data_IF_915979682344
#
_entry.id   IF_915979682344
#
_cell.length_a   1.000
_cell.length_b   1.000
_cell.length_c   1.000
_cell.angle_alpha   90.00
_cell.angle_beta   90.00
_cell.angle_gamma   90.00
#
_symmetry.space_group_name_H-M   'P 1'
#
loop_
_entity.id
_entity.type
_entity.pdbx_description
1 polymer ?
#
# COMPACT_ATOMS: atom_id res chain seq x y z
N UNK A 1 16.24 26.34 -17.09
CA UNK A 1 15.40 25.33 -18.37
C UNK A 1 15.66 23.50 -18.01
N UNK A 2 14.50 23.06 -17.41
CA UNK A 2 14.45 21.69 -17.47
C UNK A 2 14.60 20.89 -18.02
N UNK A 3 16.13 20.25 -18.64
CA UNK A 3 16.10 19.09 -19.56
C UNK A 3 15.15 18.32 -18.87
N UNK A 4 13.59 17.86 -19.96
CA UNK A 4 13.29 16.77 -20.20
C UNK A 4 13.97 15.34 -19.65
N UNK A 5 14.32 14.86 -18.57
CA UNK A 5 14.46 13.41 -18.35
C UNK A 5 14.05 12.64 -19.47
N UNK A 6 14.22 12.02 -19.94
CA UNK A 6 13.88 10.72 -21.08
C UNK A 6 13.46 9.77 -20.25
N UNK A 7 12.38 9.69 -19.20
CA UNK A 7 12.23 8.34 -18.02
C UNK A 7 12.26 7.45 -18.76
N UNK A 8 12.56 6.82 -20.11
CA UNK A 8 12.68 5.75 -20.89
C UNK A 8 14.16 4.77 -20.78
N UNK A 9 15.15 6.10 -20.69
CA UNK A 9 16.44 5.66 -20.04
C UNK A 9 16.97 5.23 -18.92
N UNK A 10 16.26 5.21 -17.90
CA UNK A 10 16.24 4.77 -16.70
C UNK A 10 16.77 3.57 -16.13
N UNK A 11 18.35 3.19 -15.39
CA UNK A 11 18.67 1.27 -15.31
C UNK A 11 17.50 1.71 -14.01
N UNK A 12 16.73 0.13 -14.53
CA UNK A 12 16.35 -0.60 -13.41
C UNK A 12 17.17 -1.63 -12.87
N UNK A 13 17.15 -1.78 -11.29
CA UNK A 13 18.32 -3.08 -10.50
C UNK A 13 17.36 -4.20 -10.63
N UNK A 14 18.23 -5.38 -10.57
CA UNK A 14 17.56 -6.38 -9.97
C UNK A 14 16.79 -6.34 -8.86
N UNK A 15 15.94 -7.37 -8.46
CA UNK A 15 15.36 -7.31 -7.13
C UNK A 15 16.11 -7.13 -6.14
N UNK A 16 16.99 -8.60 -5.72
CA UNK A 16 18.56 -8.34 -4.85
C UNK A 16 19.05 -7.12 -4.72
N UNK A 17 19.01 -5.84 -5.08
CA UNK A 17 19.31 -4.87 -5.23
C UNK A 17 18.43 -4.09 -4.14
N UNK A 18 16.96 -3.99 -3.92
CA UNK A 18 15.91 -3.18 -3.64
C UNK A 18 16.22 -2.88 -2.10
N UNK A 19 16.88 -4.08 -1.30
CA UNK A 19 17.29 -3.40 0.13
C UNK A 19 18.65 -2.19 0.36
N UNK A 20 18.79 -1.48 -0.70
CA UNK A 20 19.84 -0.77 -1.17
C UNK A 20 18.99 0.61 -1.42
N UNK A 21 17.90 0.49 -1.82
CA UNK A 21 16.87 1.91 -2.30
C UNK A 21 16.46 2.16 -1.10
N UNK A 22 16.57 3.75 -0.71
CA UNK A 22 16.19 4.61 0.28
C UNK A 22 14.01 4.32 0.36
N UNK A 23 13.69 3.82 -0.45
CA UNK A 23 12.02 3.50 -0.80
C UNK A 23 11.81 1.63 0.13
N UNK A 24 13.02 1.11 -0.24
CA UNK A 24 12.26 -0.44 -0.23
C UNK A 24 12.08 -0.51 1.52
N UNK A 25 11.05 -1.12 1.56
CA UNK A 25 10.58 -1.59 2.70
C UNK A 25 9.95 -0.11 3.68
N UNK A 26 10.04 0.99 3.31
CA UNK A 26 9.40 2.19 3.77
C UNK A 26 7.83 2.70 3.29
N UNK A 27 7.47 3.27 4.55
CA UNK A 27 6.25 3.61 4.29
C UNK A 27 6.00 5.37 3.68
N UNK A 28 6.36 5.25 2.12
CA UNK A 28 7.10 6.61 1.35
C UNK A 28 5.93 7.67 1.70
N UNK A 29 6.01 8.43 2.24
CA UNK A 29 5.07 9.71 1.39
C UNK A 29 5.19 10.14 0.44
N UNK A 30 4.05 10.53 -0.33
CA UNK A 30 3.64 10.37 -1.69
C UNK A 30 2.05 11.21 -2.20
N UNK A 31 1.69 12.14 -2.96
CA UNK A 31 0.92 12.41 -3.06
C UNK A 31 -0.11 12.02 -4.26
N UNK A 32 -1.31 11.92 -4.22
CA UNK A 32 -2.18 10.79 -4.84
C UNK A 32 -2.12 10.82 -6.42
N UNK A 33 -1.74 11.82 -6.79
CA UNK A 33 -1.12 12.31 -8.44
C UNK A 33 0.33 11.68 -8.78
N UNK A 34 0.98 11.17 -7.49
CA UNK A 34 2.25 10.41 -7.75
C UNK A 34 2.22 9.09 -7.65
N UNK A 35 1.08 9.02 -6.84
CA UNK A 35 0.43 7.01 -6.43
C UNK A 35 -0.05 6.60 -8.19
N UNK A 36 -1.03 7.48 -8.89
CA UNK A 36 -1.91 7.28 -10.10
C UNK A 36 -0.70 7.12 -11.00
N UNK A 37 0.55 7.67 -10.86
CA UNK A 37 1.77 7.53 -11.92
C UNK A 37 2.73 6.60 -11.50
N UNK A 38 2.67 5.92 -10.62
CA UNK A 38 3.67 4.75 -10.56
C UNK A 38 3.23 3.59 -11.49
N UNK A 39 4.03 2.97 -11.78
CA UNK A 39 4.76 1.82 -13.25
C UNK A 39 4.66 0.69 -12.39
N UNK A 40 3.99 -0.29 -13.21
CA UNK A 40 4.80 -1.70 -13.19
C UNK A 40 5.55 -1.71 -14.34
N UNK A 41 6.48 -3.03 -14.05
CA UNK A 41 7.09 -3.59 -14.71
C UNK A 41 7.01 -4.89 -15.29
N UNK A 42 6.79 -5.47 -16.00
CA UNK A 42 6.87 -6.86 -16.71
C UNK A 42 7.70 -7.80 -15.95
N UNK A 43 9.24 -7.07 -15.88
CA UNK A 43 10.45 -8.12 -15.34
C UNK A 43 10.19 -8.45 -13.76
N UNK A 44 9.45 -7.41 -13.42
CA UNK A 44 8.85 -7.81 -11.64
C UNK A 44 7.42 -8.09 -11.07
N UNK A 45 7.10 -8.99 -11.54
CA UNK A 45 5.61 -9.97 -11.42
C UNK A 45 5.59 -9.92 -10.02
N UNK A 46 4.51 -9.01 -9.05
CA UNK A 46 4.71 -9.14 -8.24
C UNK A 46 3.44 -10.02 -7.48
N UNK A 47 3.79 -11.24 -6.50
CA UNK A 47 2.48 -12.25 -6.22
C UNK A 47 1.84 -11.29 -4.91
N UNK A 48 0.49 -11.72 -4.58
CA UNK A 48 -0.20 -11.36 -3.42
C UNK A 48 0.35 -12.43 -1.89
N UNK A 49 0.91 -12.35 -0.90
CA UNK A 49 0.89 -12.99 -0.17
C UNK A 49 -0.03 -13.88 -0.21
N UNK A 50 0.27 -15.20 0.39
CA UNK A 50 -0.59 -16.03 0.78
C UNK A 50 -1.51 -16.04 1.98
N UNK A 51 -2.86 -15.97 1.42
CA UNK A 51 -3.96 -16.02 2.76
C UNK A 51 -2.79 -16.90 3.92
N UNK A 52 -3.74 -16.38 5.36
CA UNK A 52 -3.25 -16.92 6.70
C UNK A 52 -3.71 -18.60 6.81
N UNK A 53 -4.36 -19.11 5.88
CA UNK A 53 -4.96 -20.78 5.49
C UNK A 53 -3.18 -21.66 4.83
N UNK A 54 -2.23 -20.52 4.54
CA UNK A 54 -1.24 -21.54 4.04
C UNK A 54 -0.04 -21.59 5.23
N UNK A 55 0.59 -22.61 5.68
CA UNK A 55 1.36 -23.09 6.50
C UNK A 55 2.80 -22.47 6.87
N UNK A 56 2.89 -21.40 5.47
CA UNK A 56 4.06 -20.73 5.51
C UNK A 56 4.16 -19.11 5.95
N UNK A 57 2.18 -18.85 5.95
CA UNK A 57 2.25 -17.37 6.96
C UNK A 57 2.83 -17.37 8.50
N UNK A 58 3.96 -17.99 9.30
CA UNK A 58 4.23 -17.55 10.42
C UNK A 58 5.57 -17.91 10.48
N UNK A 59 6.43 -17.34 9.85
CA UNK A 59 8.01 -17.37 9.72
C UNK A 59 8.62 -15.39 9.75
N UNK A 60 9.09 -15.25 10.76
CA UNK A 60 9.83 -13.98 10.82
C UNK A 60 11.50 -13.87 9.87
N UNK A 61 11.21 -12.54 9.42
CA UNK A 61 12.66 -12.40 8.45
C UNK A 61 13.87 -13.31 8.64
N UNK A 62 14.13 -13.38 10.30
CA UNK A 62 15.34 -13.93 10.69
C UNK A 62 15.27 -15.29 10.75
N UNK A 63 14.49 -16.08 10.75
CA UNK A 63 13.81 -17.40 10.40
C UNK A 63 14.10 -17.51 9.43
N UNK A 64 13.36 -16.98 8.24
CA UNK A 64 13.91 -16.82 6.97
C UNK A 64 15.21 -17.11 6.37
N UNK A 65 16.05 -16.32 7.37
CA UNK A 65 17.64 -16.03 6.68
C UNK A 65 18.04 -16.93 7.13
N UNK A 66 17.58 -17.84 8.23
CA UNK A 66 18.45 -19.07 9.19
C UNK A 66 18.23 -20.45 8.06
N UNK A 67 17.30 -20.19 7.47
CA UNK A 67 16.58 -21.86 6.92
C UNK A 67 17.47 -21.49 5.44
N UNK A 68 17.68 -20.11 4.86
CA UNK A 68 18.30 -19.92 3.70
C UNK A 68 19.73 -20.40 3.56
N UNK A 69 20.14 -20.79 4.71
CA UNK A 69 21.98 -21.20 4.93
C UNK A 69 21.86 -22.75 4.76
N UNK A 70 20.91 -23.48 4.88
CA UNK A 70 20.84 -25.14 5.16
C UNK A 70 20.36 -25.67 3.97
N UNK A 71 19.55 -25.09 2.73
CA UNK A 71 18.88 -25.78 1.79
C UNK A 71 19.18 -24.88 0.77
N UNK A 72 19.80 -25.26 -0.50
CA UNK A 72 20.61 -24.21 -1.82
C UNK A 72 19.48 -24.49 -2.76
N UNK A 73 18.44 -25.75 -2.71
CA UNK A 73 18.11 -26.62 -3.37
C UNK A 73 16.16 -25.56 -3.72
N UNK A 74 15.80 -25.32 -2.54
CA UNK A 74 14.58 -24.59 -2.34
C UNK A 74 14.28 -23.11 -2.99
N UNK A 75 15.24 -22.43 -3.28
CA UNK A 75 16.03 -21.43 -4.15
C UNK A 75 14.77 -20.40 -5.16
N UNK A 76 13.96 -21.41 -5.86
CA UNK A 76 13.36 -20.49 -6.76
C UNK A 76 11.99 -19.82 -6.20
N UNK A 77 11.08 -20.76 -5.51
CA UNK A 77 9.76 -20.12 -5.07
C UNK A 77 10.17 -19.32 -4.05
N UNK A 78 10.89 -19.11 -2.99
CA UNK A 78 10.64 -18.33 -2.00
C UNK A 78 11.51 -16.91 -2.22
N UNK A 79 12.24 -17.10 -3.37
CA UNK A 79 12.78 -15.58 -3.58
C UNK A 79 11.39 -14.63 -4.58
N UNK A 80 10.25 -15.85 -5.08
CA UNK A 80 9.14 -15.04 -5.33
C UNK A 80 8.38 -14.61 -5.13
N UNK A 81 8.81 -14.33 -3.65
CA UNK A 81 7.59 -13.54 -2.41
C UNK A 81 7.46 -12.32 -2.60
N UNK A 82 7.74 -11.31 -3.80
CA UNK A 82 8.06 -9.55 -3.58
C UNK A 82 6.33 -9.15 -3.61
N UNK A 83 5.91 -8.42 -2.36
CA UNK A 83 5.16 -7.29 -2.95
C UNK A 83 4.61 -7.42 -3.75
N UNK A 84 3.18 -6.90 -4.34
CA UNK A 84 3.38 -6.14 -5.63
C UNK A 84 3.79 -4.71 -6.14
N UNK A 85 5.62 -4.27 -6.88
CA UNK A 85 6.01 -3.64 -6.98
C UNK A 85 5.74 -2.92 -8.02
N UNK A 86 5.82 -1.44 -7.46
CA UNK A 86 5.44 -0.42 -8.64
C UNK A 86 6.79 0.37 -8.46
N UNK A 87 6.93 1.78 -9.76
CA UNK A 87 8.17 2.15 -9.39
C UNK A 87 7.75 3.58 -9.73
N UNK A 88 8.28 4.56 -9.35
CA UNK A 88 8.56 5.90 -9.04
C UNK A 88 9.91 6.63 -9.71
N UNK A 89 9.69 6.83 -11.27
CA UNK A 89 11.66 6.96 -11.58
C UNK A 89 11.87 5.51 -11.64
N UNK A 90 12.96 5.07 -11.27
CA UNK A 90 13.49 3.76 -10.99
C UNK A 90 13.45 3.65 -9.33
N UNK A 91 13.15 4.00 -8.65
CA UNK A 91 13.03 3.80 -7.66
C UNK A 91 11.69 2.50 -7.32
N UNK A 92 12.09 1.52 -6.27
CA UNK A 92 10.94 0.56 -6.01
C UNK A 92 9.69 0.63 -4.88
N UNK A 93 8.56 1.13 -5.11
CA UNK A 93 7.66 1.63 -3.99
C UNK A 93 6.66 0.23 -3.87
N UNK A 94 6.45 -0.12 -2.86
CA UNK A 94 5.53 -0.84 -1.83
C UNK A 94 4.55 -0.68 -0.68
N UNK A 95 4.90 0.38 -0.29
CA UNK A 95 4.09 0.96 1.14
C UNK A 95 4.02 2.32 0.85
N UNK A 96 2.58 2.91 0.88
CA UNK A 96 2.38 4.12 0.66
C UNK A 96 1.78 5.13 1.92
N UNK A 97 2.28 6.14 1.79
CA UNK A 97 1.81 6.79 3.18
C UNK A 97 1.63 8.16 2.94
N UNK A 98 -0.51 8.33 2.81
CA UNK A 98 -0.74 9.37 1.90
C UNK A 98 -1.72 10.54 3.56
N UNK A 99 -1.99 11.87 2.94
CA UNK A 99 -3.10 12.73 4.44
C UNK A 99 -3.59 13.53 2.73
N UNK A 100 -4.98 13.16 3.49
CA UNK A 100 -6.33 14.51 3.06
C UNK A 100 -7.43 13.74 3.47
N UNK A 101 -8.25 14.78 2.91
CA UNK A 101 -10.04 14.87 2.92
C UNK A 101 -10.54 13.64 2.22
N UNK A 102 -10.92 12.76 2.99
CA UNK A 102 -12.53 11.87 2.90
C UNK A 102 -13.39 12.73 2.13
N UNK A 103 -13.45 12.35 0.74
CA UNK A 103 -14.07 13.43 -0.04
C UNK A 103 -15.58 12.34 -0.66
N UNK A 104 -15.44 10.88 -0.07
CA UNK A 104 -16.29 10.25 -0.70
C UNK A 104 -16.20 8.73 0.48
N UNK A 105 -17.22 8.38 0.68
CA UNK A 105 -17.67 6.85 1.30
C UNK A 105 -18.30 6.18 0.41
N UNK A 106 -18.24 4.80 -0.07
CA UNK A 106 -19.01 3.99 -0.66
C UNK A 106 -19.20 2.84 0.17
N UNK A 107 -20.17 1.98 0.24
CA UNK A 107 -20.21 0.88 0.69
C UNK A 107 -20.29 -0.08 -0.39
N UNK A 108 -19.49 -1.44 -0.66
CA UNK A 108 -20.24 -2.71 -1.08
C UNK A 108 -20.33 -3.70 -0.27
N UNK A 109 -20.67 -5.04 -0.92
CA UNK A 109 -20.58 -5.71 -0.18
C UNK A 109 -19.20 -6.76 0.42
N UNK A 110 -18.51 -6.41 0.00
CA UNK A 110 -16.72 -6.67 0.34
C UNK A 110 -15.72 -5.98 0.67
N UNK A 111 -16.15 -4.73 0.71
CA UNK A 111 -15.39 -3.66 0.25
C UNK A 111 -15.88 -2.46 0.79
N UNK A 112 -15.33 -1.21 1.45
CA UNK A 112 -15.45 0.14 1.41
C UNK A 112 -14.39 0.83 0.76
N UNK A 113 -15.32 1.84 -0.05
CA UNK A 113 -14.40 2.02 -0.97
C UNK A 113 -14.25 3.77 -0.14
N UNK A 114 -12.96 4.40 0.61
CA UNK A 114 -13.19 5.94 0.67
C UNK A 114 -12.39 6.97 -0.27
N UNK A 115 -12.90 8.00 -1.33
CA UNK A 115 -12.31 8.64 -1.67
C UNK A 115 -11.50 9.69 -0.83
N UNK A 116 -9.82 10.04 -1.21
CA UNK A 116 -9.21 11.20 -0.55
C UNK A 116 -8.49 12.12 -1.46
N UNK A 117 -8.60 13.41 -1.36
CA UNK A 117 -8.66 14.60 -1.52
C UNK A 117 -6.96 14.82 -1.21
N UNK A 118 -6.01 15.52 -1.61
CA UNK A 118 -5.03 15.79 -1.04
C UNK A 118 -4.36 17.01 -1.67
N UNK A 119 -5.43 17.86 -2.68
CA UNK A 119 -5.23 18.80 -3.18
C UNK A 119 -3.97 18.66 -4.29
N UNK A 120 -3.50 17.62 -4.73
CA UNK A 120 -2.21 16.97 -5.59
C UNK A 120 -2.79 17.21 -7.15
N UNK A 121 -4.30 18.05 -7.75
CA UNK A 121 -4.86 17.59 -8.44
C UNK A 121 -6.15 16.95 -9.12
N UNK A 122 -5.45 15.45 -8.29
CA UNK A 122 -6.22 14.55 -8.40
C UNK A 122 -6.78 13.86 -7.11
N UNK A 123 -7.83 13.00 -7.28
CA UNK A 123 -8.35 12.34 -6.13
C UNK A 123 -7.94 10.78 -6.24
N UNK A 124 -7.64 9.75 -5.14
CA UNK A 124 -7.60 8.57 -5.01
C UNK A 124 -8.56 7.84 -4.43
N UNK A 125 -8.81 6.31 -4.59
CA UNK A 125 -9.78 5.47 -3.75
C UNK A 125 -8.73 4.90 -3.17
N UNK A 126 -9.24 4.54 -2.28
CA UNK A 126 -8.68 3.65 -1.05
C UNK A 126 -9.69 2.57 -0.84
N UNK A 127 -9.42 1.69 -1.03
CA UNK A 127 -10.45 -0.10 -0.59
C UNK A 127 -10.10 -0.24 0.27
N UNK A 128 -10.95 -0.59 1.47
CA UNK A 128 -10.71 -0.93 2.65
C UNK A 128 -11.59 -2.13 2.66
N UNK A 129 -10.85 -3.06 3.11
CA UNK A 129 -11.07 -4.98 2.94
C UNK A 129 -12.37 -5.36 4.17
N UNK A 130 -13.31 -5.34 3.71
CA UNK A 130 -14.43 -6.12 4.52
C UNK A 130 -14.18 -7.61 4.95
N UNK A 131 -14.22 -8.29 6.53
CA UNK A 131 -13.88 -9.58 7.18
C UNK A 131 -15.35 -10.65 6.27
N UNK A 132 -15.08 -11.64 5.62
CA UNK A 132 -15.82 -12.29 4.83
C UNK A 132 -17.18 -12.70 6.08
N UNK A 133 -17.79 -12.66 6.18
CA UNK A 133 -19.24 -12.97 7.06
C UNK A 133 -18.86 -14.75 6.54
N UNK A 134 -18.28 -15.55 8.02
CA UNK A 134 -18.27 -16.69 8.13
C UNK A 134 -19.51 -17.47 8.01
N UNK A 135 -19.51 -18.36 6.94
CA UNK A 135 -20.44 -19.06 6.50
C UNK A 135 -20.99 -20.38 7.44
N UNK A 136 -21.29 -19.93 8.77
CA UNK A 136 -22.20 -21.25 10.00
C UNK A 136 -23.52 -20.83 9.45
N UNK A 137 -23.88 -22.03 9.06
CA UNK A 137 -25.77 -21.86 9.27
C UNK A 137 -26.08 -21.86 10.85
N UNK A 138 -26.16 -20.50 11.01
CA UNK A 138 -26.45 -20.27 12.78
C UNK A 138 -27.91 -19.95 12.57
N UNK A 139 -29.21 -21.06 12.25
CA UNK A 139 -30.54 -21.14 12.51
C UNK A 139 -30.78 -20.61 13.71
N UNK A 140 -30.75 -18.64 13.65
CA UNK A 140 -31.67 -18.30 14.61
C UNK A 140 -32.04 -16.62 13.81
N UNK A 141 -33.14 -16.29 14.05
CA UNK A 141 -33.49 -15.26 13.67
C UNK A 141 -33.07 -13.81 13.21
N UNK A 142 -33.01 -13.66 12.02
CA UNK A 142 -32.24 -12.07 11.59
C UNK A 142 -32.52 -10.82 12.66
N UNK A 143 -31.85 -10.90 14.02
CA UNK A 143 -32.10 -9.90 14.94
C UNK A 143 -31.09 -9.44 15.42
N UNK A 144 -30.38 -8.51 14.62
CA UNK A 144 -28.74 -7.54 14.97
C UNK A 144 -28.21 -7.46 13.71
N UNK A 145 -28.08 -6.32 13.00
CA UNK A 145 -27.49 -5.57 12.82
C UNK A 145 -25.58 -5.86 13.04
N UNK A 146 -24.81 -6.84 12.31
CA UNK A 146 -23.40 -7.01 13.05
C UNK A 146 -22.57 -5.61 12.09
N UNK A 147 -22.26 -4.97 13.00
CA UNK A 147 -21.12 -3.97 12.23
C UNK A 147 -20.67 -4.71 11.45
N UNK A 148 -20.67 -3.76 10.48
CA UNK A 148 -19.98 -4.29 9.14
C UNK A 148 -17.92 -4.53 9.68
N UNK A 149 -17.64 -5.64 9.75
CA UNK A 149 -15.95 -5.49 10.41
C UNK A 149 -15.01 -5.35 9.05
N UNK A 150 -14.54 -4.06 9.19
CA UNK A 150 -13.07 -3.97 8.24
C UNK A 150 -11.97 -4.71 8.60
N UNK A 151 -11.22 -4.64 7.64
CA UNK A 151 -9.77 -5.66 8.33
C UNK A 151 -8.52 -5.41 7.18
N UNK A 152 -7.43 -5.66 7.71
CA UNK A 152 -5.96 -5.15 7.44
C UNK A 152 -6.02 -6.02 6.11
N UNK A 153 -5.73 -6.37 5.22
CA UNK A 153 -5.59 -8.04 4.18
C UNK A 153 -3.87 -8.54 4.58
N UNK A 154 -3.26 -8.00 5.15
CA UNK A 154 -1.94 -8.21 4.89
C UNK A 154 -1.89 -8.70 6.41
N UNK A 155 -2.88 -8.31 7.55
CA UNK A 155 -2.50 -9.07 8.97
C UNK A 155 -3.90 -9.20 9.63
N UNK A 156 -4.71 -9.63 8.64
CA UNK A 156 -6.60 -9.97 9.22
C UNK A 156 -6.91 -8.72 10.62
N UNK A 157 -6.30 -7.88 10.94
CA UNK A 157 -6.50 -7.15 12.17
C UNK A 157 -7.65 -6.08 11.62
N UNK A 158 -8.26 -6.16 12.90
CA UNK A 158 -9.44 -5.13 12.81
C UNK A 158 -9.04 -3.40 12.07
N UNK A 159 -9.90 -3.19 11.09
CA UNK A 159 -9.33 -1.73 11.34
C UNK A 159 -10.90 -0.84 11.13
N UNK A 160 -10.43 -0.02 12.02
CA UNK A 160 -12.41 1.15 12.48
C UNK A 160 -11.78 2.08 11.48
N UNK A 161 -12.87 2.42 10.78
CA UNK A 161 -12.83 3.33 9.86
C UNK A 161 -14.17 4.15 10.09
N UNK A 162 -15.11 3.83 10.95
CA UNK A 162 -16.22 4.64 11.72
C UNK A 162 -15.87 6.29 11.72
N UNK A 163 -14.97 6.79 12.20
CA UNK A 163 -14.92 8.10 12.03
C UNK A 163 -14.31 8.80 10.73
N UNK A 164 -13.79 8.39 9.61
CA UNK A 164 -13.64 8.77 8.32
C UNK A 164 -15.02 8.84 7.41
N UNK A 165 -15.85 9.81 7.88
CA UNK A 165 -16.80 10.13 6.95
C UNK A 165 -16.36 11.47 5.80
N UNK A 166 -17.23 11.82 4.92
CA UNK A 166 -17.03 12.69 3.60
C UNK A 166 -16.87 14.04 4.58
N UNK A 167 -15.86 14.63 4.75
CA UNK A 167 -15.20 16.16 5.36
C UNK A 167 -14.12 15.66 6.50
N UNK A 168 -13.61 14.50 6.67
CA UNK A 168 -12.82 13.91 7.67
C UNK A 168 -12.19 13.73 7.34
N UNK A 169 -10.11 14.23 7.77
CA UNK A 169 -9.17 14.24 7.68
C UNK A 169 -8.98 12.75 8.35
N UNK A 170 -7.92 11.82 7.75
CA UNK A 170 -7.20 10.73 7.58
C UNK A 170 -5.97 10.56 6.93
N UNK A 171 -5.13 10.38 7.96
CA UNK A 171 -3.53 9.61 7.58
C UNK A 171 -3.99 8.07 7.54
N UNK A 172 -3.64 8.10 6.00
CA UNK A 172 -3.38 6.43 5.37
C UNK A 172 -2.42 6.02 5.26
N UNK A 173 -1.92 4.49 5.34
CA UNK A 173 -1.09 3.88 5.18
C UNK A 173 -1.58 2.71 4.52
N UNK A 174 -0.79 2.32 3.03
CA UNK A 174 -1.29 0.88 2.55
C UNK A 174 -0.94 0.55 1.52
N UNK A 175 -0.57 -0.59 0.85
CA UNK A 175 0.02 -1.18 -0.38
C UNK A 175 -0.88 -0.66 -1.55
N UNK A 176 0.09 -0.94 -3.04
CA UNK A 176 -0.98 -0.41 -3.99
C UNK A 176 -1.42 -1.92 -4.68
N UNK A 177 -3.36 -1.68 -4.90
CA UNK A 177 -3.23 -2.29 -6.15
C UNK A 177 -3.87 -1.39 -7.69
N UNK A 178 -4.54 -1.79 -8.50
CA UNK A 178 -4.55 -1.74 -9.78
C UNK A 178 -6.11 -1.80 -9.70
N UNK A 179 -7.36 -1.63 -10.44
CA UNK A 179 -8.13 -1.52 -10.63
C UNK A 179 -8.37 -0.92 -12.23
N UNK A 180 -8.92 -1.49 -13.25
CA UNK A 180 -9.10 -1.18 -14.17
C UNK A 180 -8.44 -0.24 -14.99
N UNK A 181 -6.83 -0.78 -14.56
CA UNK A 181 -5.44 0.28 -15.13
C UNK A 181 -5.26 1.45 -13.90
N UNK A 182 -6.00 1.85 -12.85
CA UNK A 182 -5.96 3.02 -12.26
C UNK A 182 -5.35 2.78 -11.40
N UNK A 183 -3.99 3.18 -10.16
CA UNK A 183 -3.65 2.65 -9.15
C UNK A 183 -4.50 3.31 -8.15
N UNK A 184 -5.23 2.23 -6.87
CA UNK A 184 -6.06 2.89 -5.36
C UNK A 184 -5.10 2.17 -4.51
N UNK A 185 -5.30 2.70 -3.20
CA UNK A 185 -4.33 2.18 -2.17
C UNK A 185 -5.67 1.13 -1.64
N UNK A 186 -5.01 -0.32 -0.67
CA UNK A 186 -4.91 -0.98 -0.48
C UNK A 186 -4.72 -0.55 1.07
N UNK A 187 -6.23 -0.50 1.66
CA UNK A 187 -5.47 0.11 3.33
C UNK A 187 -5.31 -1.01 4.19
N UNK A 188 -4.36 -0.50 4.38
CA UNK A 188 -3.45 -1.34 5.67
C UNK A 188 -3.47 -0.87 6.95
N UNK A 189 -3.50 0.37 7.59
CA UNK A 189 -3.47 0.94 8.70
C UNK A 189 -3.93 2.65 8.99
N UNK A 190 -4.83 3.21 9.48
CA UNK A 190 -5.20 4.46 9.50
C UNK A 190 -4.99 5.25 11.11
N UNK A 191 -5.02 6.19 10.65
CA UNK A 191 -4.38 7.27 11.96
C UNK A 191 -5.36 8.97 11.88
N UNK A 192 -6.20 9.18 13.03
CA UNK A 192 -6.22 10.19 12.99
C UNK A 192 -5.49 11.28 13.09
N UNK A 193 -5.90 12.24 12.42
CA UNK A 193 -5.35 13.30 12.20
C UNK A 193 -6.24 14.46 12.72
N UNK A 194 -5.09 15.20 13.93
CA UNK A 194 -5.73 16.16 15.23
C UNK A 194 -5.87 17.57 14.91
N UNK A 195 -5.00 18.15 14.09
CA UNK A 195 -4.77 19.42 13.47
C UNK A 195 -4.08 19.68 12.16
N UNK A 196 -4.14 21.01 12.22
CA UNK A 196 -3.56 21.42 11.15
C UNK A 196 -2.14 21.92 10.92
N UNK A 197 -1.60 21.35 12.06
CA UNK A 197 -0.04 21.39 12.40
C UNK A 197 0.98 19.89 11.85
N UNK A 198 -0.17 18.94 12.63
CA UNK A 198 0.09 17.53 12.05
C UNK A 198 -0.13 17.37 10.36
N UNK A 199 -1.21 18.27 10.18
CA UNK A 199 -1.33 18.22 8.51
C UNK A 199 -0.16 18.59 7.98
N UNK A 200 0.28 19.86 8.49
CA UNK A 200 1.48 20.47 7.66
C UNK A 200 2.57 20.17 7.97
N UNK A 201 2.83 19.11 9.06
CA UNK A 201 3.90 18.42 9.10
C UNK A 201 4.33 17.29 8.21
N UNK A 202 3.11 16.72 8.00
CA UNK A 202 3.07 15.34 6.90
C UNK A 202 3.56 15.77 5.33
N UNK A 203 2.39 17.19 5.05
CA UNK A 203 3.16 17.87 3.56
C UNK A 203 4.81 18.09 3.88
N UNK A 204 5.18 18.81 4.33
CA UNK A 204 6.47 19.23 4.65
C UNK A 204 7.05 17.99 4.80
N UNK A 205 7.15 17.06 5.01
CA UNK A 205 8.07 15.75 5.12
C UNK A 205 8.11 14.98 3.82
N UNK A 206 6.52 15.18 3.40
CA UNK A 206 6.29 14.52 2.34
C UNK A 206 6.97 15.33 0.85
N UNK A 207 7.03 16.28 0.97
CA UNK A 207 7.34 17.41 -0.19
C UNK A 207 8.91 17.46 0.18
N UNK A 208 9.74 17.17 1.31
CA UNK A 208 10.91 17.15 1.24
C UNK A 208 11.29 15.29 0.49
N UNK A 209 10.95 14.44 0.93
CA UNK A 209 10.78 13.10 0.66
C UNK A 209 10.88 13.11 -1.08
N UNK A 210 9.95 14.34 -2.01
CA UNK A 210 9.47 13.94 -2.82
C UNK A 210 11.33 14.26 -3.61
N UNK A 211 11.52 15.95 -3.14
CA UNK A 211 12.69 16.22 -3.83
C UNK A 211 13.89 15.84 -3.28
N UNK A 212 14.50 15.47 -2.44
CA UNK A 212 15.43 14.72 -2.00
C UNK A 212 15.81 13.02 -2.22
N UNK A 213 14.88 12.84 -2.39
CA UNK A 213 14.76 11.18 -2.78
C UNK A 213 13.72 10.73 -4.06
N UNK A 214 12.50 10.89 -4.34
CA UNK A 214 12.12 10.40 -5.40
C UNK A 214 12.23 10.98 -6.81
N UNK A 215 13.02 12.28 -6.49
CA UNK A 215 12.79 13.29 -7.99
C UNK A 215 14.25 13.10 -8.49
N UNK A 216 15.06 12.44 -7.80
CA UNK A 216 16.57 12.23 -7.80
C UNK A 216 16.63 10.46 -8.49
N UNK A 217 16.90 10.18 -9.84
CA UNK A 217 17.02 9.05 -10.23
C UNK A 217 17.89 7.95 -9.12
N UNK A 218 17.36 6.57 -8.69
CA UNK A 218 18.30 6.04 -7.33
C UNK A 218 19.55 5.09 -8.75
N UNK A 219 20.50 5.47 -7.73
CA UNK A 219 22.07 5.08 -8.19
C UNK A 219 22.32 3.81 -6.69
N UNK A 220 22.98 2.68 -7.46
CA UNK A 220 23.10 1.32 -6.71
C UNK A 220 24.52 1.85 -6.01
#
# INVERSE_FOLDING_TARGET
>A
MATAENHDDLEFYPAYCFKASPTHFTWVKMAAVDVLRLKRRPEFPGRSPPTLSSPIAIVNQSTYDILFSFLPHIHPILLLYHPKIYFYKNHPIQYISLLGLITSRTEFPTVTILTLDDSSGVTLDVVVQKATPNSTPSSTLPTSFTPTQHISPTTSLPLDISPYAPGTFAHLKGTISTFRGVNQLQLERVFPVRDTNAEMRFLDQRSRFLVEVLDVPWRG
#
